data_IF_018736782516
#
_entry.id   IF_018736782516
#
_cell.length_a   1.000
_cell.length_b   1.000
_cell.length_c   1.000
_cell.angle_alpha   90.00
_cell.angle_beta   90.00
_cell.angle_gamma   90.00
#
_symmetry.space_group_name_H-M   'P 1'
#
loop_
_entity.id
_entity.type
_entity.pdbx_description
1 polymer ?
#
# COMPACT_ATOMS: atom_id res chain seq x y z
N UNK A 1 -17.51 12.06 -11.26
CA UNK A 1 -18.22 12.52 -10.16
C UNK A 1 -16.53 12.14 -9.47
N UNK A 2 -16.06 13.57 -9.01
CA UNK A 2 -14.20 13.43 -8.51
C UNK A 2 -14.03 12.91 -6.88
N UNK A 3 -15.43 12.76 -6.30
CA UNK A 3 -15.76 11.80 -4.69
C UNK A 3 -16.11 10.69 -4.66
N UNK A 4 -15.52 9.73 -3.92
CA UNK A 4 -16.15 8.26 -3.81
C UNK A 4 -16.27 7.90 -2.23
N UNK A 5 -17.05 7.30 -1.56
CA UNK A 5 -17.92 7.21 -0.58
C UNK A 5 -16.61 5.77 -0.26
N UNK A 6 -15.72 5.38 0.89
CA UNK A 6 -15.57 4.43 1.39
C UNK A 6 -16.40 3.63 1.97
N UNK A 7 -17.52 3.08 1.70
CA UNK A 7 -18.50 2.17 2.23
C UNK A 7 -18.19 1.34 2.89
N UNK A 8 -19.74 0.94 4.24
CA UNK A 8 -19.62 -0.41 4.74
C UNK A 8 -20.85 -1.34 4.38
N UNK A 9 -20.75 -2.36 4.41
CA UNK A 9 -21.97 -3.44 4.03
C UNK A 9 -23.05 -3.17 5.07
N UNK A 10 -23.62 -2.96 5.11
CA UNK A 10 -24.81 -2.38 5.66
C UNK A 10 -25.45 -3.75 6.64
N UNK A 11 -25.34 -5.13 6.73
CA UNK A 11 -25.43 -5.85 6.77
C UNK A 11 -24.68 -6.40 8.28
N UNK A 12 -23.25 -5.72 7.76
CA UNK A 12 -22.33 -5.85 8.76
C UNK A 12 -22.68 -4.68 9.98
N UNK A 13 -23.18 -3.48 9.57
CA UNK A 13 -23.52 -2.85 10.33
C UNK A 13 -24.50 -3.13 11.65
N UNK A 14 -25.63 -4.07 10.85
CA UNK A 14 -26.76 -4.65 11.64
C UNK A 14 -26.50 -5.48 12.45
N UNK A 15 -25.37 -6.80 11.77
CA UNK A 15 -24.85 -7.59 12.62
C UNK A 15 -24.20 -7.08 14.22
N UNK A 16 -23.14 -6.02 13.84
CA UNK A 16 -22.66 -5.60 14.82
C UNK A 16 -23.35 -4.48 15.90
N UNK A 17 -24.76 -4.09 15.76
CA UNK A 17 -25.28 -3.37 15.78
C UNK A 17 -24.39 -1.97 16.59
N UNK A 18 -23.82 -1.25 15.16
CA UNK A 18 -22.69 -0.47 14.92
C UNK A 18 -22.73 0.97 15.26
N UNK A 19 -23.14 1.51 16.32
CA UNK A 19 -23.50 2.98 16.42
C UNK A 19 -21.91 4.00 16.28
N UNK A 20 -21.88 4.86 14.80
CA UNK A 20 -20.90 5.68 14.85
C UNK A 20 -20.43 7.21 15.85
N UNK A 21 -21.45 6.99 16.93
CA UNK A 21 -21.67 8.13 17.67
C UNK A 21 -20.66 7.29 18.99
N UNK A 22 -21.30 5.90 19.02
CA UNK A 22 -20.55 5.07 20.20
C UNK A 22 -18.57 5.08 20.11
N UNK A 23 -17.81 5.08 21.22
CA UNK A 23 -16.40 4.75 21.08
C UNK A 23 -15.82 3.27 20.84
N UNK A 24 -14.62 3.03 21.03
CA UNK A 24 -14.37 1.71 20.68
C UNK A 24 -14.44 0.85 19.69
N UNK A 25 -14.49 1.63 18.41
CA UNK A 25 -14.19 0.55 17.48
C UNK A 25 -14.14 1.89 15.96
N UNK A 26 -13.36 1.74 14.86
CA UNK A 26 -12.95 2.71 14.11
C UNK A 26 -13.07 2.07 12.45
N UNK A 27 -13.09 2.90 11.58
CA UNK A 27 -12.65 2.25 9.84
C UNK A 27 -11.63 3.21 9.09
N UNK A 28 -10.75 2.41 8.56
CA UNK A 28 -9.66 3.31 7.56
C UNK A 28 -9.86 2.82 6.68
N UNK A 29 -9.96 3.83 5.33
CA UNK A 29 -9.23 3.32 4.12
C UNK A 29 -7.92 3.08 4.09
N UNK A 30 -7.19 1.60 4.08
CA UNK A 30 -6.16 1.63 3.86
C UNK A 30 -5.19 1.95 2.51
N UNK A 31 -5.45 1.45 0.80
CA UNK A 31 -5.38 1.13 0.34
C UNK A 31 -6.60 1.80 -1.18
N UNK A 32 -6.12 1.91 -2.41
CA UNK A 32 -7.18 1.78 -3.13
C UNK A 32 -6.31 1.99 -4.64
N UNK A 33 -7.05 1.22 -5.97
CA UNK A 33 -6.47 0.99 -7.36
C UNK A 33 -7.56 0.98 -8.25
N UNK A 34 -7.26 1.46 -9.47
CA UNK A 34 -8.17 1.69 -10.04
C UNK A 34 -7.76 1.13 -11.49
N UNK A 35 -8.51 0.51 -12.25
CA UNK A 35 -8.57 0.22 -14.13
C UNK A 35 -8.56 1.17 -14.95
N UNK A 36 -7.72 0.71 -15.89
CA UNK A 36 -7.61 0.97 -16.99
C UNK A 36 -9.18 1.49 -17.18
N UNK A 37 -10.10 0.99 -17.35
CA UNK A 37 -11.63 1.31 -17.42
C UNK A 37 -12.03 2.77 -16.30
N UNK A 38 -11.53 2.65 -15.61
CA UNK A 38 -11.80 3.77 -14.32
C UNK A 38 -12.53 3.28 -13.78
N UNK A 39 -12.75 1.76 -13.19
CA UNK A 39 -13.20 1.11 -12.21
C UNK A 39 -12.55 1.48 -11.03
N UNK A 40 -12.95 1.26 -10.13
CA UNK A 40 -12.17 1.44 -8.47
C UNK A 40 -11.91 0.63 -7.47
N UNK A 41 -11.65 0.08 -7.04
CA UNK A 41 -11.13 -1.21 -5.58
C UNK A 41 -10.86 -0.25 -4.95
N UNK A 42 -11.51 -0.37 -3.47
CA UNK A 42 -11.44 0.10 -2.47
C UNK A 42 -10.86 -0.65 -1.35
N UNK A 43 -9.61 -0.60 -0.69
CA UNK A 43 -9.82 -1.34 0.48
C UNK A 43 -9.56 -0.51 1.87
N UNK A 44 -10.42 -1.09 2.74
CA UNK A 44 -10.40 -0.64 4.14
C UNK A 44 -10.59 -1.77 5.37
N UNK A 45 -10.16 -1.49 6.28
CA UNK A 45 -10.46 -2.23 7.84
C UNK A 45 -11.89 -1.61 8.74
N UNK A 46 -12.23 -2.51 8.89
CA UNK A 46 -13.35 -1.97 10.34
C UNK A 46 -13.15 -2.89 10.79
N UNK A 47 -13.01 -2.20 12.36
CA UNK A 47 -12.62 -3.13 13.74
C UNK A 47 -13.11 -2.49 15.05
N UNK A 48 -13.26 -3.41 15.70
CA UNK A 48 -13.99 -3.22 16.87
C UNK A 48 -13.23 -3.80 17.89
N UNK A 49 -12.29 -2.94 19.68
CA UNK A 49 -11.74 -3.24 20.34
C UNK A 49 -12.43 -2.71 21.39
N UNK A 50 -12.58 -3.61 22.28
CA UNK A 50 -13.45 -3.32 24.05
C UNK A 50 -12.38 -3.88 24.71
N UNK A 51 -12.04 -3.46 26.01
CA UNK A 51 -11.26 -3.65 27.43
C UNK A 51 -12.12 -4.81 27.54
N UNK A 52 -13.36 -4.90 27.66
CA UNK A 52 -14.29 -6.31 28.31
C UNK A 52 -15.34 -7.12 27.35
N UNK A 53 -14.80 -7.36 26.53
CA UNK A 53 -15.77 -7.70 25.59
C UNK A 53 -15.22 -9.24 25.51
N UNK A 54 -14.10 -9.99 26.29
CA UNK A 54 -14.01 -11.39 26.31
C UNK A 54 -14.88 -12.26 26.35
N UNK A 55 -15.45 -13.51 25.97
CA UNK A 55 -16.51 -14.14 25.73
C UNK A 55 -17.94 -13.73 26.22
N UNK A 56 -18.10 -12.66 24.88
CA UNK A 56 -19.48 -12.23 24.72
C UNK A 56 -20.25 -13.08 23.69
N UNK A 57 -21.16 -13.74 23.54
CA UNK A 57 -21.58 -14.37 22.73
C UNK A 57 -22.41 -13.74 21.58
N UNK A 58 -23.01 -12.12 22.06
CA UNK A 58 -23.44 -11.62 21.47
C UNK A 58 -22.60 -10.80 20.23
N UNK A 59 -22.46 -10.91 18.61
CA UNK A 59 -22.30 -9.73 18.24
C UNK A 59 -22.07 -8.62 18.24
N UNK A 60 -23.13 -7.59 18.88
CA UNK A 60 -22.91 -6.73 19.25
C UNK A 60 -21.75 -6.03 20.01
N UNK A 61 -21.65 -6.88 21.08
CA UNK A 61 -20.64 -6.77 22.02
C UNK A 61 -18.92 -7.47 21.86
N UNK A 62 -19.16 -8.32 20.95
CA UNK A 62 -17.81 -8.84 20.66
C UNK A 62 -16.98 -7.91 19.75
N UNK A 63 -15.65 -7.92 20.29
CA UNK A 63 -14.37 -7.69 19.15
C UNK A 63 -14.43 -8.06 18.00
N UNK A 64 -13.94 -7.39 17.29
CA UNK A 64 -13.81 -7.87 15.58
C UNK A 64 -13.13 -7.15 14.56
N UNK A 65 -12.47 -7.75 13.66
CA UNK A 65 -11.34 -7.28 12.49
C UNK A 65 -11.86 -7.66 11.07
N UNK A 66 -12.46 -6.73 10.12
CA UNK A 66 -12.71 -6.89 9.11
C UNK A 66 -12.11 -6.26 8.17
N UNK A 67 -11.57 -6.80 7.48
CA UNK A 67 -11.06 -6.04 5.83
C UNK A 67 -11.96 -6.28 4.67
N UNK A 68 -12.21 -5.42 4.02
CA UNK A 68 -13.11 -4.57 3.25
C UNK A 68 -12.53 -4.21 1.87
N UNK A 69 -12.90 -5.07 0.66
CA UNK A 69 -12.65 -4.59 -0.93
C UNK A 69 -13.47 -3.88 -1.45
N UNK A 70 -14.06 -3.04 -1.67
CA UNK A 70 -15.21 -2.78 -2.13
C UNK A 70 -15.01 -1.63 -3.99
N UNK A 71 -15.64 -2.35 -5.05
CA UNK A 71 -15.18 -2.25 -6.24
C UNK A 71 -16.67 -1.52 -6.47
N UNK A 72 -16.31 0.23 -6.88
CA UNK A 72 -17.00 0.81 -7.72
C UNK A 72 -17.07 1.08 -8.97
N UNK A 73 -17.96 1.25 -9.31
CA UNK A 73 -18.04 1.91 -10.90
C UNK A 73 -17.38 3.25 -11.48
N UNK A 74 -16.91 3.76 -12.42
CA UNK A 74 -16.32 4.81 -12.77
C UNK A 74 -17.38 5.85 -12.44
N UNK A 75 -18.12 5.81 -12.01
CA UNK A 75 -19.24 7.36 -11.52
C UNK A 75 -19.11 6.70 -10.00
N UNK A 76 -18.25 6.02 -9.38
CA UNK A 76 -18.22 6.00 -7.67
C UNK A 76 -19.66 5.03 -7.10
N UNK A 77 -20.42 4.24 -7.88
CA UNK A 77 -21.06 3.45 -7.34
C UNK A 77 -20.75 2.32 -7.39
N UNK A 78 -21.21 1.77 -5.83
CA UNK A 78 -20.43 0.32 -5.45
C UNK A 78 -21.30 -0.68 -5.98
N UNK A 79 -20.82 -1.74 -6.74
CA UNK A 79 -21.16 -3.25 -7.29
C UNK A 79 -20.68 -4.25 -6.39
N UNK A 80 -19.69 -4.67 -6.03
CA UNK A 80 -19.49 -5.81 -5.15
C UNK A 80 -18.85 -5.48 -3.74
N UNK A 81 -18.68 -6.17 -2.87
CA UNK A 81 -17.85 -5.76 -1.44
C UNK A 81 -17.49 -7.57 -1.11
N UNK A 82 -16.19 -7.76 -0.93
CA UNK A 82 -15.81 -8.46 -0.27
C UNK A 82 -15.61 -7.97 1.16
N UNK A 83 -15.55 -9.14 2.06
CA UNK A 83 -15.10 -9.17 3.49
C UNK A 83 -14.48 -10.49 4.05
N UNK A 84 -13.64 -9.96 4.63
CA UNK A 84 -12.66 -10.88 5.03
C UNK A 84 -11.54 -10.63 6.54
N UNK A 85 -11.15 -11.54 7.07
CA UNK A 85 -10.09 -11.55 8.09
C UNK A 85 -10.97 -12.37 9.13
N UNK A 86 -11.61 -11.13 10.01
CA UNK A 86 -12.64 -12.50 11.33
C UNK A 86 -13.80 -13.16 10.49
N UNK A 87 -13.72 -14.61 10.82
CA UNK A 87 -15.36 -14.80 10.32
C UNK A 87 -16.41 -14.02 11.12
N UNK A 88 -17.29 -13.98 10.06
CA UNK A 88 -18.55 -13.47 10.07
C UNK A 88 -19.50 -14.44 11.11
N UNK A 89 -20.12 -13.35 12.48
CA UNK A 89 -21.18 -14.51 12.99
C UNK A 89 -22.17 -15.51 12.10
N UNK A 90 -22.19 -16.49 12.03
CA UNK A 90 -23.26 -17.33 11.49
C UNK A 90 -22.63 -17.83 10.14
N UNK A 91 -21.22 -17.36 9.47
CA UNK A 91 -20.57 -17.91 8.20
C UNK A 91 -19.44 -18.67 8.62
N UNK A 92 -19.20 -18.74 6.88
CA UNK A 92 -17.42 -19.91 6.90
C UNK A 92 -16.05 -18.69 7.31
N UNK A 93 -15.55 -19.18 8.16
CA UNK A 93 -14.43 -18.83 8.20
C UNK A 93 -13.73 -17.81 7.28
N UNK A 94 -12.79 -16.96 7.31
CA UNK A 94 -12.88 -16.15 6.41
C UNK A 94 -11.43 -17.17 5.57
N UNK A 95 -11.17 -17.22 4.68
CA UNK A 95 -10.00 -17.98 3.72
C UNK A 95 -8.83 -16.28 3.67
N UNK A 96 -9.21 -15.76 3.89
CA UNK A 96 -8.02 -14.40 4.26
C UNK A 96 -8.05 -14.20 5.32
N UNK A 97 -6.86 -14.37 6.08
CA UNK A 97 -6.49 -13.55 7.60
C UNK A 97 -6.24 -11.64 7.23
N UNK A 98 -7.00 -10.72 8.75
CA UNK A 98 -6.33 -9.74 8.55
C UNK A 98 -5.55 -9.44 8.46
N UNK A 99 -5.26 -8.33 7.94
CA UNK A 99 -3.31 -8.01 7.63
C UNK A 99 -3.28 -5.96 7.87
N UNK A 100 -2.41 -5.57 8.85
CA UNK A 100 -1.65 -4.29 8.64
C UNK A 100 -1.10 -3.98 7.39
N UNK A 101 -1.52 -2.88 7.14
CA UNK A 101 -0.75 -2.59 5.66
C UNK A 101 -1.27 -3.55 4.75
N UNK A 102 -2.10 -4.17 4.41
CA UNK A 102 -2.48 -4.72 3.04
C UNK A 102 -2.76 -3.61 1.97
N UNK A 103 -2.26 -4.20 0.85
CA UNK A 103 -2.23 -3.42 -0.44
C UNK A 103 -2.89 -4.27 -1.53
N UNK A 104 -3.21 -3.34 -2.71
CA UNK A 104 -3.98 -3.63 -3.68
C UNK A 104 -3.29 -3.44 -5.12
N UNK A 105 -3.56 -4.93 -6.19
CA UNK A 105 -2.89 -4.32 -7.38
C UNK A 105 -3.94 -5.26 -8.45
N UNK A 106 -4.36 -4.19 -9.49
CA UNK A 106 -5.24 -5.03 -10.39
C UNK A 106 -3.97 -5.41 -11.57
N UNK A 107 -4.10 -6.77 -11.61
CA UNK A 107 -3.15 -7.71 -12.80
C UNK A 107 -3.61 -7.70 -14.33
N UNK A 108 -2.85 -7.60 -14.80
CA UNK A 108 -2.86 -7.73 -16.38
C UNK A 108 -4.23 -8.39 -16.78
N UNK A 109 -4.90 -9.21 -16.15
CA UNK A 109 -6.06 -10.32 -16.58
C UNK A 109 -7.13 -9.59 -15.94
N UNK A 110 -7.23 -8.87 -15.19
CA UNK A 110 -7.97 -7.89 -14.43
C UNK A 110 -8.63 -8.44 -12.90
N UNK A 111 -7.55 -9.92 -13.02
CA UNK A 111 -7.73 -10.54 -11.47
C UNK A 111 -7.13 -8.93 -10.18
N UNK A 112 -7.48 -9.42 -9.01
CA UNK A 112 -7.05 -8.44 -7.94
C UNK A 112 -6.20 -8.93 -7.11
N UNK A 113 -4.91 -8.54 -6.99
CA UNK A 113 -4.16 -9.22 -6.01
C UNK A 113 -4.10 -8.58 -4.52
N UNK A 114 -4.20 -9.03 -3.45
CA UNK A 114 -4.51 -8.56 -2.33
C UNK A 114 -3.19 -9.11 -1.52
N UNK A 115 -2.26 -8.05 -1.43
CA UNK A 115 -0.53 -8.25 -1.00
C UNK A 115 -0.20 -8.01 0.59
N UNK A 116 -0.28 -8.29 1.52
CA UNK A 116 0.16 -7.98 3.05
C UNK A 116 1.56 -8.41 3.37
N UNK A 117 2.23 -7.59 4.56
CA UNK A 117 3.29 -7.94 5.06
C UNK A 117 3.35 -9.38 5.75
N UNK A 118 3.91 -9.88 6.61
CA UNK A 118 5.40 -10.25 5.75
C UNK A 118 5.39 -10.70 4.23
N UNK A 119 4.20 -11.08 3.98
CA UNK A 119 4.53 -12.21 2.52
C UNK A 119 3.53 -12.82 2.02
N UNK A 120 2.22 -12.31 2.32
CA UNK A 120 0.99 -12.92 1.91
C UNK A 120 0.64 -12.39 0.60
N UNK A 121 0.09 -13.36 -0.21
CA UNK A 121 -0.46 -13.01 -1.36
C UNK A 121 -1.76 -13.44 -1.89
N UNK A 122 -2.98 -13.07 -2.31
CA UNK A 122 -4.51 -13.69 -2.13
C UNK A 122 -4.48 -12.72 -3.95
N UNK A 123 -5.01 -14.16 -4.87
CA UNK A 123 -5.46 -13.44 -6.00
C UNK A 123 -7.39 -13.72 -6.24
N UNK A 124 -8.11 -13.08 -6.16
CA UNK A 124 -9.59 -12.67 -5.85
C UNK A 124 -9.85 -12.37 -7.53
N UNK A 125 -11.11 -13.09 -7.90
CA UNK A 125 -11.89 -12.75 -9.42
C UNK A 125 -11.96 -11.35 -8.93
N UNK A 126 -12.22 -10.28 -10.27
CA UNK A 126 -12.41 -9.20 -10.54
C UNK A 126 -13.67 -8.69 -9.94
N UNK A 127 -14.77 -10.03 -10.16
CA UNK A 127 -16.10 -9.87 -9.16
C UNK A 127 -16.31 -9.61 -7.97
N UNK A 128 -15.02 -9.71 -7.41
CA UNK A 128 -15.04 -10.33 -5.83
C UNK A 128 -15.52 -11.02 -4.82
N UNK A 129 -15.93 -12.28 -5.87
CA UNK A 129 -16.76 -13.35 -5.06
C UNK A 129 -16.03 -15.13 -4.88
N UNK A 130 -14.93 -14.77 -5.22
CA UNK A 130 -13.97 -15.97 -5.06
C UNK A 130 -12.24 -15.59 -4.95
N UNK A 131 -12.00 -16.11 -4.17
CA UNK A 131 -10.14 -16.76 -3.96
C UNK A 131 -9.97 -17.79 -4.95
N UNK A 132 -9.03 -16.93 -6.05
CA UNK A 132 -8.47 -17.68 -6.79
C UNK A 132 -7.34 -18.54 -6.66
N UNK A 133 -6.62 -17.92 -5.82
CA UNK A 133 -5.48 -18.40 -5.27
C UNK A 133 -4.53 -17.54 -3.88
N UNK A 134 -4.30 -18.79 -3.07
CA UNK A 134 -3.19 -17.95 -1.79
C UNK A 134 -2.34 -18.67 -1.85
N UNK A 135 -1.26 -17.63 -1.47
CA UNK A 135 0.51 -17.86 -1.15
C UNK A 135 0.27 -17.06 0.06
N UNK A 136 0.05 -17.85 1.29
CA UNK A 136 -0.22 -16.96 2.70
C UNK A 136 1.55 -17.21 3.47
N UNK A 137 1.65 -16.14 4.18
CA UNK A 137 2.89 -16.60 5.26
C UNK A 137 2.35 -15.79 6.63
N UNK A 138 2.68 -16.91 7.22
CA UNK A 138 2.42 -16.78 8.52
C UNK A 138 2.81 -15.52 9.84
N UNK A 139 2.35 -14.42 10.12
CA UNK A 139 2.58 -13.63 11.25
C UNK A 139 2.89 -14.23 12.34
N UNK A 140 4.63 -14.57 12.95
CA UNK A 140 5.20 -14.92 13.51
C UNK A 140 6.43 -14.70 13.80
N UNK A 141 6.68 -14.26 15.40
CA UNK A 141 7.52 -13.92 15.78
C UNK A 141 9.02 -15.30 16.24
N UNK A 142 8.42 -16.50 15.74
CA UNK A 142 9.40 -17.49 15.59
C UNK A 142 9.19 -18.07 14.77
N UNK A 143 10.24 -18.60 13.60
CA UNK A 143 10.17 -19.37 12.69
C UNK A 143 9.56 -20.55 13.32
N UNK A 144 8.73 -21.28 12.55
CA UNK A 144 8.28 -22.68 12.47
C UNK A 144 8.90 -23.29 11.74
N UNK A 145 10.13 -24.30 12.35
CA UNK A 145 10.77 -25.08 11.81
C UNK A 145 10.41 -26.24 10.79
N UNK A 146 9.18 -26.32 10.91
CA UNK A 146 8.15 -26.96 9.50
C UNK A 146 7.50 -26.25 8.81
N UNK A 147 7.59 -25.33 8.63
CA UNK A 147 6.56 -24.35 7.44
C UNK A 147 7.41 -24.62 6.56
N UNK A 148 6.32 -25.20 5.39
CA UNK A 148 6.67 -25.78 4.09
C UNK A 148 5.91 -24.46 3.23
N UNK A 149 5.41 -23.09 3.68
CA UNK A 149 4.69 -22.39 3.31
C UNK A 149 5.97 -21.65 2.45
N UNK A 150 5.06 -21.45 0.93
CA UNK A 150 5.71 -20.85 0.11
C UNK A 150 5.04 -19.39 -0.33
N UNK A 151 5.38 -18.24 0.40
CA UNK A 151 5.01 -17.03 0.10
C UNK A 151 5.54 -16.22 -0.87
N UNK A 152 4.81 -15.48 -1.51
CA UNK A 152 4.78 -14.71 -2.97
C UNK A 152 6.04 -13.33 -3.03
N UNK A 153 4.67 -12.77 -2.68
CA UNK A 153 5.31 -11.18 -2.29
C UNK A 153 4.68 -10.16 -1.24
N UNK A 154 4.96 -9.05 -0.34
CA UNK A 154 4.39 -8.58 0.87
C UNK A 154 3.59 -7.05 0.13
N UNK A 155 4.13 -6.92 -1.01
CA UNK A 155 3.50 -5.86 -1.96
C UNK A 155 3.49 -6.15 -3.68
N UNK A 156 2.96 -6.10 -4.48
CA UNK A 156 2.39 -5.76 -5.77
C UNK A 156 2.57 -4.35 -6.26
N UNK A 157 3.21 -4.11 -7.36
CA UNK A 157 3.11 -3.23 -8.49
C UNK A 157 3.00 -3.83 -9.98
N UNK A 158 2.28 -3.02 -10.65
CA UNK A 158 2.24 -3.15 -12.01
C UNK A 158 2.73 -2.44 -13.25
N UNK A 159 3.81 -2.77 -14.11
CA UNK A 159 4.25 -1.68 -14.62
C UNK A 159 3.38 -1.63 -16.05
N UNK A 160 3.34 -0.18 -17.02
CA UNK A 160 2.60 -0.28 -17.86
C UNK A 160 2.67 -1.36 -18.88
N UNK A 161 3.67 -2.33 -19.12
CA UNK A 161 4.09 -3.93 -20.10
C UNK A 161 2.94 -4.91 -19.10
N UNK A 162 2.45 -4.41 -17.81
CA UNK A 162 1.91 -5.67 -17.38
C UNK A 162 3.16 -6.66 -16.44
N UNK A 163 4.20 -5.85 -16.44
CA UNK A 163 5.59 -6.57 -15.44
C UNK A 163 4.65 -6.38 -13.98
N UNK A 164 4.96 -7.22 -13.01
CA UNK A 164 5.31 -7.40 -11.57
C UNK A 164 6.12 -6.78 -10.90
N UNK A 165 5.93 -5.63 -10.18
CA UNK A 165 7.13 -5.09 -9.52
C UNK A 165 7.00 -5.62 -8.05
N UNK A 166 7.66 -6.53 -7.28
CA UNK A 166 7.06 -7.12 -6.42
C UNK A 166 8.14 -6.55 -5.06
N UNK A 167 7.94 -6.56 -3.46
CA UNK A 167 8.48 -6.55 -2.54
C UNK A 167 8.49 -7.62 -1.73
N UNK A 168 9.54 -8.38 -1.67
CA UNK A 168 9.42 -10.18 -0.79
C UNK A 168 10.29 -9.51 0.34
N UNK A 169 9.80 -10.34 1.43
CA UNK A 169 10.68 -10.31 2.53
C UNK A 169 11.07 -11.33 2.70
N UNK A 170 12.25 -11.48 3.55
CA UNK A 170 12.63 -12.77 3.69
C UNK A 170 13.51 -12.52 5.75
N UNK A 171 13.68 -13.83 5.95
CA UNK A 171 13.64 -14.01 7.34
C UNK A 171 15.39 -13.97 7.09
N UNK A 172 16.10 -13.41 8.98
CA UNK A 172 17.12 -13.79 8.93
C UNK A 172 18.16 -12.33 8.85
N UNK A 173 17.30 -11.39 8.08
CA UNK A 173 18.02 -9.75 7.70
C UNK A 173 18.54 -9.03 8.70
N UNK A 174 17.54 -8.66 10.10
CA UNK A 174 17.70 -8.48 10.91
C UNK A 174 18.19 -8.99 12.49
N UNK A 175 18.58 -8.41 13.47
CA UNK A 175 18.73 -8.73 14.98
C UNK A 175 17.26 -8.89 15.69
N UNK A 176 16.02 -8.53 15.02
CA UNK A 176 15.16 -8.90 15.34
C UNK A 176 14.61 -10.44 14.57
N UNK A 177 13.22 -11.35 15.42
CA UNK A 177 12.92 -11.98 14.49
C UNK A 177 11.43 -11.73 13.58
N UNK A 178 11.39 -12.22 12.98
CA UNK A 178 10.48 -12.59 11.68
C UNK A 178 11.44 -12.32 10.23
N UNK A 179 10.14 -12.69 9.24
CA UNK A 179 10.24 -12.05 7.73
C UNK A 179 9.87 -10.75 7.80
N UNK A 180 11.23 -9.94 7.31
CA UNK A 180 11.22 -8.60 6.56
C UNK A 180 11.23 -7.90 5.06
N UNK A 181 10.64 -7.46 4.27
CA UNK A 181 10.69 -6.81 2.86
C UNK A 181 12.48 -6.64 3.09
N UNK A 182 12.76 -7.08 1.82
CA UNK A 182 14.14 -6.93 1.75
C UNK A 182 15.12 -6.77 0.28
N UNK A 183 13.98 -7.60 -0.47
CA UNK A 183 14.28 -7.57 -1.48
C UNK A 183 13.34 -6.51 -2.51
N UNK A 184 13.33 -6.03 -3.98
CA UNK A 184 12.86 -5.60 -4.73
C UNK A 184 13.19 -6.11 -5.78
N UNK A 185 12.01 -6.75 -6.50
CA UNK A 185 12.23 -7.84 -7.77
C UNK A 185 10.74 -7.39 -8.86
N UNK A 186 11.42 -7.96 -9.72
CA UNK A 186 10.54 -7.74 -10.99
C UNK A 186 9.96 -9.08 -12.21
N UNK A 187 9.45 -8.89 -12.49
CA UNK A 187 8.73 -9.95 -13.65
C UNK A 187 9.14 -9.76 -14.92
N UNK A 188 9.50 -10.99 -15.51
CA UNK A 188 9.83 -10.69 -17.12
C UNK A 188 8.61 -10.35 -17.82
N UNK A 189 8.67 -9.68 -18.85
CA UNK A 189 7.71 -8.93 -19.95
C UNK A 189 6.85 -10.58 -20.10
N UNK A 190 5.48 -10.19 -20.15
CA UNK A 190 4.47 -11.20 -20.52
C UNK A 190 3.94 -12.40 -19.15
N UNK A 191 4.63 -11.92 -18.45
CA UNK A 191 4.51 -12.85 -17.10
C UNK A 191 3.17 -12.75 -16.54
N UNK A 192 2.19 -13.83 -16.26
CA UNK A 192 1.40 -13.38 -15.58
C UNK A 192 1.62 -13.92 -14.28
N UNK A 193 0.92 -13.65 -12.91
CA UNK A 193 0.33 -14.09 -11.62
C UNK A 193 -0.63 -15.18 -11.74
N UNK A 194 -1.18 -16.34 -11.91
CA UNK A 194 -2.33 -16.89 -12.03
C UNK A 194 -2.31 -18.40 -11.22
N UNK A 195 -3.23 -19.22 -11.00
CA UNK A 195 -3.62 -19.87 -9.49
C UNK A 195 -2.67 -21.10 -10.11
N UNK A 196 -2.05 -21.78 -10.87
CA UNK A 196 -1.24 -23.03 -10.70
C UNK A 196 0.14 -22.50 -10.90
N UNK A 197 1.09 -21.63 -11.14
CA UNK A 197 2.34 -21.13 -10.56
C UNK A 197 2.76 -19.76 -10.59
N UNK A 198 3.94 -19.89 -9.72
CA UNK A 198 4.09 -18.31 -9.70
C UNK A 198 5.47 -18.13 -10.65
N UNK A 199 5.43 -16.94 -11.15
CA UNK A 199 6.10 -16.35 -11.60
C UNK A 199 8.05 -16.22 -11.28
N UNK A 200 8.72 -16.54 -12.13
CA UNK A 200 9.68 -15.86 -11.62
C UNK A 200 9.74 -14.11 -11.49
N UNK A 201 10.56 -14.37 -11.10
CA UNK A 201 11.04 -12.67 -10.41
C UNK A 201 12.21 -12.48 -10.13
N UNK A 202 12.73 -11.59 -11.01
CA UNK A 202 14.11 -11.08 -10.68
C UNK A 202 14.68 -10.16 -9.94
N UNK A 203 15.52 -10.26 -8.95
CA UNK A 203 16.04 -9.35 -7.72
C UNK A 203 16.41 -8.29 -8.66
N UNK A 204 16.30 -6.58 -8.57
CA UNK A 204 16.81 -5.75 -8.64
C UNK A 204 17.54 -4.87 -7.75
N UNK A 205 16.78 -5.12 -6.82
CA UNK A 205 17.86 -4.50 -5.48
C UNK A 205 17.68 -5.15 -3.79
N UNK A 206 18.63 -5.28 -2.92
CA UNK A 206 18.03 -5.66 -2.22
C UNK A 206 18.66 -4.52 -0.86
N UNK A 207 17.31 -4.30 -0.16
CA UNK A 207 17.94 -3.15 1.19
C UNK A 207 19.02 -3.53 1.99
N UNK A 208 19.30 -4.62 2.44
CA UNK A 208 20.22 -4.99 3.19
C UNK A 208 20.92 -6.43 3.51
N UNK A 209 22.09 -6.44 2.68
CA UNK A 209 23.24 -7.55 2.58
C UNK A 209 23.18 -8.51 3.73
N UNK A 210 23.09 -8.09 5.21
CA UNK A 210 23.17 -9.18 6.35
C UNK A 210 21.89 -10.40 6.19
N UNK A 211 23.11 -11.26 6.24
CA UNK A 211 22.67 -12.95 5.92
C UNK A 211 22.78 -13.67 6.53
N UNK A 212 23.65 -13.38 8.16
CA UNK A 212 23.93 -14.64 9.15
C UNK A 212 23.27 -15.40 9.61
N UNK A 213 22.21 -15.08 9.72
CA UNK A 213 21.09 -15.84 10.21
C UNK A 213 19.93 -16.51 9.01
N UNK A 214 20.49 -16.82 8.02
CA UNK A 214 19.68 -17.40 6.80
C UNK A 214 19.88 -19.32 6.49
N UNK A 215 19.89 -19.74 6.68
CA UNK A 215 19.38 -21.31 6.66
C UNK A 215 18.76 -21.48 4.78
N UNK A 216 19.17 -22.84 4.58
CA UNK A 216 18.17 -23.20 3.27
C UNK A 216 16.72 -23.09 3.40
N UNK A 217 15.97 -23.23 4.34
CA UNK A 217 14.63 -23.21 4.47
C UNK A 217 14.50 -21.36 3.63
N UNK A 218 14.95 -20.63 4.03
CA UNK A 218 15.25 -19.14 3.82
C UNK A 218 14.85 -18.80 2.48
N UNK A 219 15.28 -19.68 1.67
CA UNK A 219 15.62 -19.69 -0.41
C UNK A 219 14.24 -19.39 -0.64
N UNK A 220 13.60 -18.51 -1.27
CA UNK A 220 12.64 -18.38 -2.10
C UNK A 220 13.22 -18.74 -3.50
N UNK A 221 12.57 -19.64 -4.32
CA UNK A 221 13.16 -20.36 -5.48
C UNK A 221 12.59 -19.61 -6.84
N UNK A 222 11.34 -18.93 -6.80
CA UNK A 222 10.89 -17.98 -7.84
C UNK A 222 11.86 -16.81 -7.51
N UNK A 223 12.32 -16.21 -6.62
CA UNK A 223 13.10 -14.91 -6.71
C UNK A 223 14.54 -14.97 -7.42
N UNK A 224 14.66 -14.40 -8.57
CA UNK A 224 16.37 -15.00 -8.92
C UNK A 224 17.40 -13.98 -9.14
N UNK A 225 18.73 -13.91 -8.53
CA UNK A 225 19.34 -13.00 -8.84
C UNK A 225 20.41 -13.82 -10.47
N UNK A 226 20.66 -13.26 -11.34
CA UNK A 226 21.11 -13.72 -12.52
C UNK A 226 20.39 -15.47 -12.43
N UNK A 227 21.28 -16.75 -12.63
CA UNK A 227 20.73 -18.13 -12.82
C UNK A 227 20.39 -18.64 -11.75
N UNK A 228 20.97 -17.91 -10.52
CA UNK A 228 20.36 -18.87 -9.03
C UNK A 228 19.34 -18.26 -8.00
N UNK A 229 18.44 -18.58 -7.77
CA UNK A 229 17.57 -18.04 -6.37
C UNK A 229 18.71 -16.62 -5.19
N UNK A 230 17.64 -16.08 -4.64
CA UNK A 230 18.00 -14.90 -4.08
C UNK A 230 18.31 -15.78 -2.77
N UNK A 231 19.68 -15.76 -2.56
CA UNK A 231 20.21 -16.33 -1.04
C UNK A 231 21.30 -16.19 -0.84
N UNK A 232 21.63 -15.55 0.81
CA UNK A 232 22.64 -15.33 1.17
C UNK A 232 23.90 -14.28 0.71
N UNK A 233 24.95 -14.60 0.17
CA UNK A 233 25.69 -14.39 -0.87
C UNK A 233 25.50 -13.95 -2.32
N UNK A 234 24.24 -14.46 -2.89
CA UNK A 234 23.78 -14.54 -4.41
C UNK A 234 22.56 -13.53 -4.45
N UNK A 235 23.01 -12.08 -4.69
CA UNK A 235 22.00 -11.01 -4.21
C UNK A 235 22.43 -9.79 -5.44
N UNK A 236 22.17 -8.80 -5.50
CA UNK A 236 21.88 -7.21 -6.12
C UNK A 236 22.86 -6.74 -4.99
N UNK A 237 24.07 -6.86 -5.43
CA UNK A 237 24.51 -5.65 -4.56
C UNK A 237 25.57 -4.70 -5.13
N UNK A 238 25.70 -2.94 -4.59
CA UNK A 238 25.73 -3.02 -2.90
C UNK A 238 24.25 -2.92 -3.03
N UNK A 239 24.06 -3.55 -1.59
CA UNK A 239 22.69 -2.98 -1.14
C UNK A 239 22.68 -1.82 -0.93
N UNK A 240 21.33 -1.74 -1.10
CA UNK A 240 20.29 -0.01 -0.90
C UNK A 240 20.68 0.57 -0.09
N UNK A 241 20.63 0.20 1.30
CA UNK A 241 21.50 0.67 2.10
C UNK A 241 23.10 1.29 2.50
N UNK A 242 23.34 0.29 1.61
CA UNK A 242 25.68 0.63 1.84
C UNK A 242 25.59 1.69 0.62
N UNK A 243 25.07 1.29 -0.83
CA UNK A 243 24.71 2.45 -1.54
C UNK A 243 24.24 3.73 -1.40
N UNK A 244 23.07 4.15 -0.63
CA UNK A 244 22.32 5.46 0.08
C UNK A 244 23.67 5.94 0.99
N UNK A 245 23.77 5.02 1.65
CA UNK A 245 24.66 6.16 2.73
C UNK A 245 25.94 6.42 2.41
N UNK A 246 26.50 5.85 0.81
CA UNK A 246 27.72 6.28 0.11
C UNK A 246 27.30 7.47 -0.33
N UNK A 247 25.44 7.73 -0.90
CA UNK A 247 24.92 8.55 -1.52
C UNK A 247 24.33 10.10 -1.08
N UNK A 248 24.58 9.57 0.24
CA UNK A 248 24.22 11.01 1.35
C UNK A 248 24.96 11.09 1.80
N UNK A 249 26.47 10.32 2.33
CA UNK A 249 27.67 11.19 2.69
C UNK A 249 27.14 10.57 4.31
N UNK A 250 26.26 9.32 5.07
CA UNK A 250 25.98 8.65 6.15
C UNK A 250 26.75 7.26 6.40
N UNK A 251 27.82 7.11 5.55
CA UNK A 251 28.47 5.68 5.70
C UNK A 251 28.69 5.82 7.18
N UNK A 252 28.89 4.48 7.91
CA UNK A 252 28.91 4.50 9.61
C UNK A 252 28.02 5.49 10.60
N UNK A 253 27.45 5.95 10.15
CA UNK A 253 26.39 6.91 10.79
C UNK A 253 25.74 5.95 11.48
N UNK A 254 25.20 5.94 12.74
CA UNK A 254 23.98 5.26 13.73
C UNK A 254 22.88 6.05 13.61
N UNK A 255 22.21 7.04 12.77
CA UNK A 255 21.49 7.97 12.60
C UNK A 255 21.45 8.04 10.83
N UNK A 256 21.80 6.94 10.01
CA UNK A 256 22.35 6.65 9.13
C UNK A 256 21.24 5.44 8.38
N UNK A 257 21.83 4.74 7.38
CA UNK A 257 20.71 3.84 6.89
C UNK A 257 20.59 2.06 7.46
N UNK A 258 21.48 2.19 8.78
CA UNK A 258 21.80 0.96 9.88
C UNK A 258 20.17 0.79 10.29
N UNK A 259 19.92 -0.64 10.08
CA UNK A 259 18.42 -1.48 10.55
C UNK A 259 17.27 -0.38 9.91
N UNK A 260 17.57 0.18 8.30
CA UNK A 260 16.55 0.05 7.59
C UNK A 260 15.21 -0.10 7.59
N UNK A 261 13.98 -0.22 7.04
CA UNK A 261 12.84 -0.81 6.37
C UNK A 261 12.91 0.32 5.01
N UNK A 262 12.10 -0.92 4.08
CA UNK A 262 11.42 -0.04 2.59
C UNK A 262 10.05 -0.18 3.06
N UNK A 263 9.54 0.80 2.31
CA UNK A 263 7.84 0.54 1.93
C UNK A 263 7.79 0.01 0.55
N UNK A 264 6.62 -0.04 -0.05
CA UNK A 264 5.80 -0.54 -1.45
C UNK A 264 6.69 0.41 -2.53
N UNK A 265 7.55 0.03 -3.10
CA UNK A 265 7.73 0.16 -4.55
C UNK A 265 6.52 0.45 -5.70
N UNK A 266 7.31 1.63 -6.29
CA UNK A 266 6.25 2.48 -7.56
C UNK A 266 7.24 2.31 -9.09
N UNK A 267 6.24 2.30 -9.09
CA UNK A 267 6.63 2.05 -10.95
C UNK A 267 7.10 3.56 -11.95
N UNK A 268 7.85 3.81 -12.31
CA UNK A 268 7.83 5.28 -13.51
C UNK A 268 7.95 5.00 -14.51
N UNK A 269 7.90 4.04 -14.90
CA UNK A 269 7.89 3.07 -16.29
C UNK A 269 8.10 1.78 -16.20
N UNK A 270 8.65 0.73 -17.45
CA UNK A 270 8.68 -0.45 -17.49
C UNK A 270 10.51 -0.66 -16.61
N UNK A 271 10.89 0.08 -17.10
CA UNK A 271 12.12 -0.28 -16.51
C UNK A 271 13.08 1.06 -15.43
N UNK A 272 12.53 1.20 -14.82
CA UNK A 272 12.60 2.52 -13.47
C UNK A 272 11.05 2.48 -13.02
N UNK A 273 11.85 2.25 -11.10
CA UNK A 273 11.36 2.43 -10.54
C UNK A 273 11.27 3.32 -9.04
N UNK A 274 10.50 3.39 -8.07
CA UNK A 274 10.81 4.16 -7.33
C UNK A 274 10.78 3.47 -5.87
N UNK A 275 11.99 3.19 -5.02
CA UNK A 275 12.27 2.59 -3.81
C UNK A 275 12.32 3.30 -2.40
N UNK A 276 10.94 3.46 -1.88
CA UNK A 276 11.09 4.12 -0.39
C UNK A 276 11.50 3.48 0.11
N UNK A 277 12.82 4.23 1.04
CA UNK A 277 14.05 3.75 2.03
C UNK A 277 14.24 4.26 3.32
N UNK A 278 13.66 4.27 4.49
CA UNK A 278 13.69 4.48 5.79
C UNK A 278 14.22 3.98 6.87
N UNK A 279 15.35 5.35 7.67
CA UNK A 279 16.14 5.08 8.66
C UNK A 279 14.87 4.01 9.50
N UNK A 280 16.17 3.97 10.70
CA UNK A 280 15.27 2.73 11.57
C UNK A 280 14.26 3.88 12.15
N UNK A 281 13.04 3.61 12.89
CA UNK A 281 12.42 4.01 14.01
C UNK A 281 12.75 4.11 15.21
N UNK A 282 13.06 5.10 16.43
CA UNK A 282 13.78 4.78 17.48
C UNK A 282 12.25 5.23 18.41
N UNK A 283 12.21 4.44 19.58
CA UNK A 283 11.55 5.00 21.10
C UNK A 283 11.20 6.17 21.60
N UNK A 284 12.89 6.96 21.75
CA UNK A 284 12.87 8.25 21.87
C UNK A 284 12.65 9.52 20.46
N UNK A 285 12.14 9.31 19.77
CA UNK A 285 12.29 10.08 18.39
C UNK A 285 12.32 9.78 17.33
N UNK A 286 11.64 10.08 16.15
CA UNK A 286 11.83 10.09 14.90
C UNK A 286 11.69 10.95 13.68
N UNK A 287 11.81 12.28 14.64
CA UNK A 287 12.32 13.33 14.04
C UNK A 287 13.13 13.31 12.82
N UNK A 288 13.69 13.50 11.71
CA UNK A 288 14.70 14.36 10.71
C UNK A 288 15.96 12.83 11.09
N UNK A 289 15.10 11.56 10.93
CA UNK A 289 15.53 10.63 10.63
C UNK A 289 15.93 10.05 8.55
N UNK A 290 16.77 10.04 8.37
CA UNK A 290 17.22 9.77 7.30
C UNK A 290 16.13 8.70 6.53
N UNK A 291 16.07 9.13 4.62
CA UNK A 291 15.14 8.86 3.92
C UNK A 291 15.36 8.73 2.98
N UNK A 292 15.16 8.12 1.84
CA UNK A 292 15.35 8.49 -0.03
C UNK A 292 14.37 7.48 -0.20
N UNK A 293 13.93 8.10 -1.43
CA UNK A 293 12.89 7.85 -2.38
C UNK A 293 14.18 7.38 -3.49
N UNK A 294 14.11 5.71 -3.65
CA UNK A 294 15.32 5.93 -4.21
C UNK A 294 15.23 5.08 -6.09
N UNK A 295 15.87 5.66 -6.81
CA UNK A 295 15.63 5.81 -8.15
C UNK A 295 16.49 4.16 -8.92
N UNK A 296 15.52 3.10 -9.11
CA UNK A 296 16.56 1.91 -9.55
C UNK A 296 15.93 1.15 -10.79
N UNK A 297 16.96 1.25 -11.97
CA UNK A 297 16.86 0.46 -12.54
C UNK A 297 16.21 -0.87 -12.82
N UNK A 298 15.79 -1.26 -13.83
CA UNK A 298 15.35 -2.90 -13.94
C UNK A 298 16.50 -3.91 -14.04
N UNK A 299 18.02 -3.46 -14.45
CA UNK A 299 19.04 -3.79 -14.22
C UNK A 299 19.91 -3.69 -12.91
N UNK A 300 19.32 -3.04 -12.29
CA UNK A 300 19.46 -2.82 -10.29
C UNK A 300 20.47 -2.18 -10.12
N UNK A 301 20.60 -0.95 -11.26
CA UNK A 301 21.27 0.18 -11.24
C UNK A 301 20.97 0.92 -10.33
N UNK A 302 21.48 2.08 -9.33
CA UNK A 302 20.77 3.17 -8.54
C UNK A 302 21.42 4.41 -9.49
N UNK A 303 20.14 4.82 -10.06
CA UNK A 303 20.11 5.77 -10.64
C UNK A 303 20.01 7.47 -9.78
N UNK A 304 19.56 7.12 -8.56
CA UNK A 304 19.78 8.18 -7.95
C UNK A 304 18.28 8.50 -6.67
N UNK A 305 18.12 9.65 -6.83
CA UNK A 305 16.64 9.81 -5.36
C UNK A 305 16.18 10.77 -6.13
N UNK A 306 14.85 11.10 -5.70
CA UNK A 306 14.05 11.90 -5.58
C UNK A 306 14.89 13.07 -4.51
N UNK A 307 14.73 14.53 -5.22
CA UNK A 307 15.54 15.06 -4.73
C UNK A 307 14.70 16.38 -3.61
N UNK A 308 15.25 17.52 -3.59
CA UNK A 308 14.64 18.62 -3.34
C UNK A 308 13.69 18.80 -1.82
N UNK A 309 14.00 17.21 -0.84
CA UNK A 309 13.17 17.27 0.31
C UNK A 309 14.10 17.48 1.52
N UNK A 310 13.83 18.35 2.50
CA UNK A 310 14.41 18.59 3.42
C UNK A 310 14.27 17.52 4.80
N UNK A 311 15.13 17.00 5.09
CA UNK A 311 15.61 15.88 6.23
C UNK A 311 14.48 16.07 7.42
N UNK A 312 14.23 17.45 7.80
CA UNK A 312 13.41 17.61 8.83
C UNK A 312 12.12 18.36 8.55
N UNK A 313 12.36 19.19 8.15
CA UNK A 313 11.24 20.05 7.38
C UNK A 313 10.04 19.43 6.52
N UNK A 314 10.12 18.11 5.66
CA UNK A 314 9.39 17.40 4.64
C UNK A 314 9.72 16.04 5.14
N UNK A 315 9.92 15.50 6.11
CA UNK A 315 10.13 14.60 7.10
C UNK A 315 8.31 13.40 6.87
N UNK A 316 8.95 12.50 6.24
CA UNK A 316 7.93 10.99 6.12
C UNK A 316 7.26 10.95 7.68
N UNK A 317 8.39 10.45 8.72
CA UNK A 317 8.15 9.91 9.93
C UNK A 317 7.36 11.32 10.76
N UNK A 318 7.05 12.68 10.63
CA UNK A 318 6.14 13.30 11.29
C UNK A 318 4.85 12.92 10.47
N UNK A 319 4.20 12.25 11.34
CA UNK A 319 2.87 11.93 10.96
C UNK A 319 2.53 10.63 10.21
N UNK A 320 3.94 9.94 10.00
CA UNK A 320 3.99 8.06 9.52
C UNK A 320 3.35 8.61 8.12
N UNK A 321 4.33 9.00 7.00
CA UNK A 321 3.35 9.07 5.55
C UNK A 321 5.03 8.69 4.76
N UNK A 322 4.69 7.51 5.21
CA UNK A 322 5.39 6.74 3.92
C UNK A 322 5.73 6.01 2.59
N UNK A 323 4.17 6.95 2.42
CA UNK A 323 3.72 5.90 0.94
C UNK A 323 4.69 7.02 -0.11
N UNK A 324 4.73 6.51 -1.14
CA UNK A 324 5.28 7.31 -2.57
C UNK A 324 4.70 6.54 -3.64
N UNK A 325 3.83 6.88 -4.65
CA UNK A 325 2.80 6.72 -5.71
C UNK A 325 3.64 7.09 -6.83
N UNK A 326 3.29 6.86 -8.08
CA UNK A 326 3.96 7.30 -9.15
C UNK A 326 2.55 7.23 -10.60
N UNK A 327 2.87 7.68 -11.79
CA UNK A 327 2.39 7.50 -13.13
C UNK A 327 3.18 7.49 -14.15
N UNK A 328 2.92 6.18 -13.84
CA UNK A 328 4.05 5.21 -14.85
C UNK A 328 4.07 5.84 -16.28
N UNK A 329 2.83 6.18 -16.76
CA UNK A 329 2.48 6.24 -17.97
C UNK A 329 3.29 8.10 -18.77
N UNK A 330 3.23 8.65 -17.47
CA UNK A 330 4.26 9.98 -17.71
C UNK A 330 5.34 10.44 -17.06
N UNK A 331 5.84 9.14 -16.52
CA UNK A 331 6.87 9.07 -15.61
C UNK A 331 7.57 10.44 -14.76
N UNK A 332 5.88 9.80 -13.93
CA UNK A 332 6.20 10.75 -12.43
C UNK A 332 5.95 10.43 -11.12
N UNK A 333 6.56 10.64 -10.55
CA UNK A 333 6.39 10.02 -9.03
C UNK A 333 5.63 10.98 -7.73
N UNK A 334 5.01 10.86 -6.61
CA UNK A 334 4.28 11.58 -5.84
C UNK A 334 4.32 11.29 -4.28
N UNK A 335 4.39 12.23 -3.82
CA UNK A 335 3.99 11.75 -2.31
C UNK A 335 3.64 13.25 -1.38
N UNK A 336 2.62 12.62 -0.18
CA UNK A 336 1.76 13.68 0.55
C UNK A 336 2.57 13.25 2.05
N UNK A 337 2.93 14.52 2.71
CA UNK A 337 2.60 14.18 3.80
C UNK A 337 2.17 15.47 4.74
N UNK A 338 2.73 15.68 6.07
CA UNK A 338 1.90 16.63 6.82
C UNK A 338 2.43 18.28 6.20
N UNK A 339 3.52 18.22 5.33
CA UNK A 339 3.66 19.92 5.33
C UNK A 339 3.86 19.95 3.43
N UNK A 340 3.65 19.18 2.72
CA UNK A 340 3.11 19.38 1.19
C UNK A 340 2.67 18.11 0.42
N UNK A 341 1.81 18.71 -0.51
CA UNK A 341 1.78 17.20 -1.91
C UNK A 341 3.31 17.67 -2.59
N UNK A 342 4.08 17.16 -2.76
CA UNK A 342 5.51 16.92 -3.79
C UNK A 342 5.04 15.82 -5.34
N UNK A 343 5.87 16.73 -6.39
CA UNK A 343 5.26 15.81 -7.69
C UNK A 343 7.06 16.06 -8.16
N UNK A 344 7.40 14.58 -8.85
CA UNK A 344 8.71 14.93 -9.30
C UNK A 344 8.85 14.26 -10.84
N UNK A 345 9.42 14.74 -11.98
CA UNK A 345 9.76 13.91 -12.76
C UNK A 345 10.30 12.37 -12.72
N UNK A 346 10.75 11.91 -13.77
CA UNK A 346 11.18 9.64 -13.85
C UNK A 346 12.99 10.52 -13.34
N UNK A 347 13.33 11.67 -13.55
CA UNK A 347 15.25 12.08 -13.85
C UNK A 347 15.22 12.44 -11.59
N UNK A 348 13.89 12.76 -11.31
CA UNK A 348 14.06 12.53 -9.67
C UNK A 348 14.19 13.91 -9.52
N UNK A 349 13.61 14.91 -10.25
CA UNK A 349 13.87 16.55 -10.14
C UNK A 349 12.41 17.21 -9.87
N UNK A 350 12.25 18.02 -8.77
CA UNK A 350 11.23 18.40 -7.91
C UNK A 350 10.84 19.52 -9.07
N UNK A 351 9.39 19.20 -9.41
CA UNK A 351 9.17 20.28 -10.03
C UNK A 351 7.26 20.94 -9.37
N UNK A 352 6.81 20.42 -8.36
CA UNK A 352 5.43 21.05 -7.83
C UNK A 352 5.74 20.43 -6.29
N UNK A 353 5.87 21.80 -5.55
CA UNK A 353 5.90 21.67 -3.96
C UNK A 353 4.58 22.39 -3.56
N UNK A 354 3.53 21.62 -3.16
CA UNK A 354 2.09 22.14 -2.70
C UNK A 354 2.63 22.23 -1.37
N UNK A 355 2.57 23.63 -0.54
CA UNK A 355 2.59 23.17 0.70
C UNK A 355 1.16 23.43 1.16
N UNK A 356 1.07 22.77 2.55
CA UNK A 356 0.19 22.47 3.14
C UNK A 356 -0.25 23.28 4.49
N UNK A 357 0.71 24.18 4.24
CA UNK A 357 0.36 25.81 4.96
C UNK A 357 -0.42 26.72 4.46
N UNK A 358 -0.63 26.89 3.04
CA UNK A 358 -1.06 27.58 2.34
C UNK A 358 -2.42 27.36 2.45
N UNK A 359 -3.47 28.65 2.59
CA UNK A 359 -5.06 28.54 2.92
C UNK A 359 -5.41 27.56 1.87
N UNK A 360 -5.36 27.88 0.64
CA UNK A 360 -6.44 26.88 -0.17
C UNK A 360 -5.71 25.23 0.17
N UNK A 361 -4.36 24.91 0.22
CA UNK A 361 -4.26 23.30 0.59
C UNK A 361 -4.12 23.10 2.06
N UNK A 362 -4.28 23.54 2.89
CA UNK A 362 -4.44 23.08 4.40
C UNK A 362 -5.74 22.14 4.73
N UNK A 363 -6.64 21.50 3.78
CA UNK A 363 -7.21 20.13 3.79
C UNK A 363 -6.34 19.12 3.26
N UNK A 364 -5.19 19.49 2.51
CA UNK A 364 -4.49 18.02 2.33
C UNK A 364 -3.89 17.67 3.89
N UNK A 365 -3.59 18.12 4.98
CA UNK A 365 -3.31 17.32 6.10
C UNK A 365 -4.19 16.03 6.82
N UNK A 366 -5.76 16.39 6.08
CA UNK A 366 -6.57 15.47 6.50
C UNK A 366 -6.90 13.89 5.60
N UNK A 367 -5.77 14.35 3.92
CA UNK A 367 -6.04 13.36 3.51
C UNK A 367 -4.55 12.59 3.43
N UNK A 368 -4.57 11.10 3.28
CA UNK A 368 -3.82 10.22 2.98
C UNK A 368 -3.38 9.93 0.88
N UNK A 369 -2.29 9.77 0.62
CA UNK A 369 -2.28 9.42 -0.62
C UNK A 369 -2.40 8.11 -1.10
N UNK A 370 -3.19 7.27 -1.58
CA UNK A 370 -3.17 5.86 -1.63
C UNK A 370 -2.33 5.51 -3.07
N UNK A 371 -2.99 5.98 -4.47
CA UNK A 371 -2.41 5.72 -5.54
C UNK A 371 -2.43 6.43 -6.68
N UNK A 372 -1.55 6.69 -8.35
CA UNK A 372 -2.08 7.27 -9.10
C UNK A 372 -2.87 5.63 -10.16
N UNK A 373 -3.99 6.56 -10.43
CA UNK A 373 -4.70 5.75 -11.36
C UNK A 373 -4.52 5.88 -12.74
N UNK A 374 -4.17 4.74 -13.88
CA UNK A 374 -4.20 4.33 -14.93
C UNK A 374 -4.30 5.50 -16.09
N UNK A 375 -5.65 6.27 -15.16
CA UNK A 375 -5.92 7.63 -15.68
C UNK A 375 -4.91 8.93 -16.17
N UNK A 376 -4.47 8.74 -14.85
CA UNK A 376 -3.30 9.94 -14.28
C UNK A 376 -4.29 11.33 -13.18
N UNK A 377 -4.62 10.10 -12.20
CA UNK A 377 -5.51 10.96 -11.16
C UNK A 377 -4.76 10.71 -10.12
N UNK A 378 -4.29 11.48 -8.91
CA UNK A 378 -4.33 11.23 -7.81
C UNK A 378 -5.02 10.50 -6.68
N UNK A 379 -5.24 9.11 -5.91
CA UNK A 379 -6.49 9.01 -5.02
C UNK A 379 -6.14 9.31 -3.95
N UNK A 380 -6.70 10.15 -2.92
CA UNK A 380 -6.47 10.70 -1.69
C UNK A 380 -7.89 10.54 -0.72
N UNK A 381 -7.36 9.71 0.32
CA UNK A 381 -8.65 9.25 1.27
C UNK A 381 -8.21 10.34 2.36
N UNK A 382 -9.67 10.66 2.60
CA UNK A 382 -9.83 11.73 3.80
C UNK A 382 -9.73 10.79 4.80
N UNK A 383 -8.88 11.04 6.38
CA UNK A 383 -8.79 9.92 7.19
C UNK A 383 -10.01 9.63 8.18
N UNK A 384 -10.63 10.96 8.89
CA UNK A 384 -11.52 10.72 9.34
C UNK A 384 -12.84 10.87 8.62
N UNK A 385 -13.35 11.07 7.35
CA UNK A 385 -14.82 11.10 6.52
C UNK A 385 -14.45 9.96 5.81
N UNK A 386 -13.62 9.24 5.64
CA UNK A 386 -13.48 7.77 4.78
C UNK A 386 -14.05 8.01 3.41
N UNK A 387 -14.04 9.16 2.58
CA UNK A 387 -13.90 9.52 1.36
C UNK A 387 -12.77 9.38 0.20
N UNK A 388 -12.95 9.19 -0.53
CA UNK A 388 -11.42 8.88 -1.75
C UNK A 388 -11.69 9.73 -3.11
N UNK A 389 -11.10 11.14 -2.67
CA UNK A 389 -10.79 12.35 -3.43
C UNK A 389 -10.00 11.72 -4.98
N UNK A 390 -10.59 11.73 -6.24
CA UNK A 390 -9.46 11.81 -7.00
C UNK A 390 -9.28 13.32 -7.42
N UNK A 391 -7.84 13.46 -7.94
CA UNK A 391 -7.66 14.47 -8.37
C UNK A 391 -6.67 14.57 -9.86
N UNK A 392 -7.18 14.91 -11.01
CA UNK A 392 -6.42 14.81 -12.11
C UNK A 392 -5.26 15.12 -12.28
N UNK A 393 -3.93 14.36 -12.30
CA UNK A 393 -2.79 15.45 -12.88
C UNK A 393 -2.68 15.69 -14.62
N UNK A 394 -2.43 17.30 -14.23
CA UNK A 394 -2.27 17.68 -15.27
C UNK A 394 -1.25 17.30 -16.08
N UNK A 395 -0.77 17.68 -17.73
CA UNK A 395 0.48 17.37 -18.31
C UNK A 395 1.26 17.66 -18.09
N UNK A 396 0.97 18.99 -17.72
CA UNK A 396 2.15 20.06 -17.79
C UNK A 396 2.19 20.07 -15.65
N UNK A 397 3.54 19.63 -14.80
CA UNK A 397 3.13 19.97 -13.85
C UNK A 397 2.78 21.19 -12.64
N UNK A 398 3.70 21.99 -13.43
CA UNK A 398 3.10 23.42 -12.95
C UNK A 398 1.75 23.68 -12.83
N UNK A 399 0.96 23.13 -13.48
CA UNK A 399 -1.06 23.01 -13.23
C UNK A 399 -1.36 22.35 -12.38
N UNK A 400 -0.72 21.36 -11.65
CA UNK A 400 -1.21 20.59 -10.64
C UNK A 400 -1.22 21.52 -9.22
N UNK A 401 -1.04 22.54 -9.09
CA UNK A 401 -1.73 23.76 -7.61
C UNK A 401 -3.12 23.84 -8.22
N UNK A 402 -3.60 24.37 -9.29
CA UNK A 402 -4.74 24.69 -9.81
C UNK A 402 -5.47 23.41 -9.31
N UNK A 403 -4.97 22.25 -10.37
CA UNK A 403 -5.74 20.91 -10.09
C UNK A 403 -6.59 20.56 -8.97
N UNK A 404 -5.62 20.65 -8.07
CA UNK A 404 -5.42 19.74 -6.45
C UNK A 404 -6.59 21.41 -5.94
N UNK A 405 -6.48 22.87 -5.72
CA UNK A 405 -7.38 23.71 -5.32
C UNK A 405 -8.90 23.26 -5.89
N UNK A 406 -8.77 23.56 -7.19
CA UNK A 406 -10.05 23.30 -7.73
C UNK A 406 -11.07 21.74 -7.13
N UNK A 407 -10.06 21.00 -7.43
CA UNK A 407 -10.22 19.39 -6.59
C UNK A 407 -11.25 19.60 -4.72
N UNK A 408 -10.30 20.25 -4.32
CA UNK A 408 -10.11 20.54 -2.53
C UNK A 408 -12.37 21.66 -2.70
N UNK A 409 -11.98 22.27 -3.36
CA UNK A 409 -12.97 23.51 -3.57
C UNK A 409 -14.45 22.42 -3.75
N UNK A 410 -14.54 21.58 -5.10
CA UNK A 410 -15.52 20.70 -5.17
C UNK A 410 -15.76 19.57 -3.67
N UNK A 411 -14.94 19.76 -3.03
CA UNK A 411 -14.98 19.02 -2.68
C UNK A 411 -16.24 18.90 -1.46
N UNK A 412 -16.85 19.73 -1.02
CA UNK A 412 -17.97 20.10 -0.01
C UNK A 412 -19.47 19.85 -0.61
N UNK A 413 -19.12 20.46 -2.42
CA UNK A 413 -20.59 20.34 -2.84
C UNK A 413 -20.79 18.79 -3.02
N UNK A 414 -19.75 18.25 -3.67
CA UNK A 414 -19.57 16.64 -3.75
C UNK A 414 -20.16 15.82 -2.77
N UNK A 415 -19.54 16.04 -1.73
CA UNK A 415 -19.78 15.48 0.05
C UNK A 415 -21.15 15.43 0.35
N UNK A 416 -21.89 17.01 -0.10
CA UNK A 416 -23.21 17.31 0.14
C UNK A 416 -23.99 16.28 -0.65
N UNK A 417 -23.88 15.95 -2.11
CA UNK A 417 -24.63 15.38 -3.07
C UNK A 417 -23.90 13.76 -2.56
N UNK A 418 -23.79 13.72 -2.07
CA UNK A 418 -23.52 11.66 -1.38
C UNK A 418 -24.17 11.75 -0.29
N UNK A 419 -23.80 12.77 1.01
CA UNK A 419 -24.55 12.92 1.85
C UNK A 419 -26.54 12.33 1.35
N UNK A 420 -26.77 13.32 0.93
CA UNK A 420 -28.51 12.64 0.04
C UNK A 420 -28.70 11.46 -0.16
N UNK A 421 -27.37 11.19 -1.23
CA UNK A 421 -27.48 9.80 -1.70
C UNK A 421 -27.38 8.48 -0.49
N UNK A 422 -26.58 8.24 0.14
CA UNK A 422 -26.21 7.75 1.34
C UNK A 422 -26.27 7.79 2.92
N UNK A 423 -27.68 8.85 2.94
CA UNK A 423 -27.75 9.70 4.28
C UNK A 423 -26.66 9.00 5.30
N UNK A 424 -25.31 9.34 5.35
CA UNK A 424 -24.37 8.51 6.37
C UNK A 424 -24.54 8.94 7.44
N UNK A 425 -24.55 8.48 8.89
CA UNK A 425 -24.37 8.23 10.39
C UNK A 425 -22.93 8.87 10.67
N UNK A 426 -22.92 10.33 11.09
CA UNK A 426 -21.71 10.56 11.08
C UNK A 426 -20.67 10.47 10.26
N UNK A 427 -19.56 9.62 10.58
CA UNK A 427 -18.34 9.53 9.00
C UNK A 427 -18.59 8.33 8.43
N UNK A 428 -19.65 7.19 8.79
CA UNK A 428 -20.01 6.12 8.59
C UNK A 428 -21.05 6.20 7.20
N UNK A 429 -20.32 5.31 5.99
CA UNK A 429 -21.24 5.79 4.78
C UNK A 429 -21.65 3.79 4.63
N UNK A 430 -22.95 4.09 5.18
CA UNK A 430 -23.53 2.44 4.69
C UNK A 430 -24.06 2.27 3.08
N UNK A 431 -23.88 1.01 3.15
CA UNK A 431 -23.73 0.65 1.73
C UNK A 431 -25.03 -0.59 1.45
N UNK A 432 -26.06 -0.45 0.63
CA UNK A 432 -26.57 -1.78 0.70
C UNK A 432 -27.09 -2.44 -0.88
N UNK A 433 -26.51 -1.66 -1.52
CA UNK A 433 -26.65 -1.95 -2.77
C UNK A 433 -25.77 -2.87 -3.59
N UNK A 434 -24.17 -3.00 -3.33
CA UNK A 434 -23.49 -4.18 -3.34
C UNK A 434 -23.63 -5.28 -3.29
N UNK A 435 -23.37 -6.31 -3.79
CA UNK A 435 -23.43 -7.82 -3.68
C UNK A 435 -21.78 -8.09 -2.61
N UNK A 436 -22.74 -8.54 -1.35
CA UNK A 436 -21.79 -8.79 -0.04
C UNK A 436 -20.94 -10.07 -0.88
N UNK A 437 -19.74 -10.45 -0.86
CA UNK A 437 -19.09 -11.80 -0.79
C UNK A 437 -18.26 -12.03 0.96
N UNK A 438 -18.41 -13.42 1.67
CA UNK A 438 -17.61 -13.23 2.22
C UNK A 438 -16.24 -14.28 1.88
N UNK A 439 -15.43 -13.75 2.03
CA UNK A 439 -13.57 -14.27 1.51
C UNK A 439 -13.26 -15.09 2.34
#
# INVERSE_FOLDING_TARGET
>A
MTLLPATVPASLLSVHRLDPASAGWGFRVDHAVATAAGETYVLSGLRRCRAHADGSADPAEQDFGYQLITRCTTDGTPTACAVFGQAVPGGAPSVLPESSEATLAVLPDGAIAVSSPPGSTHLLSPDLDEVLVSWPMPWSLTRQEDCREDPFAASIAVTPAGRLLCMVSEYGISNWAGARPNIVAVSGPGTTLGTGHKPVLHAVATLDARTDRQGDADRHTHVRYGDAPVWRGNRPSPSLTQALSELTGTSGSLHGYLDSSMSRPAALGDDLFVVPVFGAMYRSGNRGQEFSFALVDDGGVLRGRLGGLHRYEDSPFTGLNFTVVADPYRGRAFHLNRYGLYAWTADGVLRARIPTADKPFKPLVHFKLLECSPAGELLLAHRKQHLVLRVPVPQDLDGLAPAVEAALKSYGRERTALKKRYAPVNWLWPDSSAVVGHL
#
